data_IF_788509475544
#
_entry.id   IF_788509475544
#
_cell.length_a   1.000
_cell.length_b   1.000
_cell.length_c   1.000
_cell.angle_alpha   90.00
_cell.angle_beta   90.00
_cell.angle_gamma   90.00
#
_symmetry.space_group_name_H-M   'P 1'
#
loop_
_entity.id
_entity.type
_entity.pdbx_description
1 polymer ?
#
# COMPACT_ATOMS: atom_id res chain seq x y z
N UNK A 1 -2.36 24.15 10.47
CA UNK A 1 -2.32 22.75 10.67
C UNK A 1 -2.96 22.60 11.64
N UNK A 2 -3.96 21.72 12.01
CA UNK A 2 -4.86 21.77 13.65
C UNK A 2 -4.00 20.85 13.56
N UNK A 3 -4.06 21.05 15.41
CA UNK A 3 -3.60 19.74 16.30
C UNK A 3 -4.35 18.14 15.96
N UNK A 4 -3.87 17.66 16.51
CA UNK A 4 -3.76 15.83 15.81
C UNK A 4 -5.37 15.58 17.05
N UNK A 5 -5.13 16.33 17.98
CA UNK A 5 -6.58 16.26 19.02
C UNK A 5 -7.99 16.47 17.91
N UNK A 6 -7.68 17.71 17.31
CA UNK A 6 -8.52 18.71 16.59
C UNK A 6 -8.81 17.61 15.71
N UNK A 7 -8.00 17.10 14.76
CA UNK A 7 -8.50 16.59 13.66
C UNK A 7 -9.37 15.30 14.10
N UNK A 8 -8.76 14.34 15.25
CA UNK A 8 -9.34 13.30 15.94
C UNK A 8 -10.80 13.69 15.77
N UNK A 9 -11.02 14.76 16.92
CA UNK A 9 -12.34 14.87 16.96
C UNK A 9 -13.20 15.12 16.02
N UNK A 10 -12.73 15.97 15.34
CA UNK A 10 -13.58 15.62 13.80
C UNK A 10 -14.07 14.65 13.61
N UNK A 11 -13.54 13.68 13.12
CA UNK A 11 -13.76 12.29 12.39
C UNK A 11 -14.52 11.81 13.78
N UNK A 12 -14.29 11.63 15.11
CA UNK A 12 -15.05 10.53 15.76
C UNK A 12 -16.55 11.28 16.22
N UNK A 13 -16.51 12.44 16.39
CA UNK A 13 -17.69 13.48 16.09
C UNK A 13 -18.48 13.51 14.67
N UNK A 14 -17.99 13.61 13.60
CA UNK A 14 -18.86 13.11 12.22
C UNK A 14 -19.90 12.37 12.75
N UNK A 15 -20.94 12.88 11.57
CA UNK A 15 -22.32 12.27 11.61
C UNK A 15 -22.91 12.35 13.05
N UNK A 16 -23.10 13.08 13.99
CA UNK A 16 -23.68 12.55 15.63
C UNK A 16 -22.86 11.75 16.22
N UNK A 17 -21.58 11.62 16.13
CA UNK A 17 -20.85 10.23 16.64
C UNK A 17 -20.65 9.02 15.70
N UNK A 18 -21.86 8.74 14.81
CA UNK A 18 -21.43 7.61 13.73
C UNK A 18 -20.33 7.31 13.12
N UNK A 19 -19.77 8.60 12.68
CA UNK A 19 -18.12 8.57 12.08
C UNK A 19 -18.78 8.63 10.82
N UNK A 20 -17.49 9.31 9.74
CA UNK A 20 -17.75 9.32 8.48
C UNK A 20 -18.25 8.02 7.67
N UNK A 21 -19.44 8.78 6.78
CA UNK A 21 -19.71 7.70 5.99
C UNK A 21 -18.84 6.80 5.19
N UNK A 22 -18.55 5.19 4.96
CA UNK A 22 -18.19 4.64 4.66
C UNK A 22 -18.05 4.38 3.18
N UNK A 23 -17.17 4.85 2.29
CA UNK A 23 -17.22 4.59 1.00
C UNK A 23 -17.86 3.82 0.58
N UNK A 24 -18.03 2.43 1.08
CA UNK A 24 -18.13 0.91 0.60
C UNK A 24 -17.85 0.24 1.70
N UNK A 25 -19.09 -0.13 1.86
CA UNK A 25 -19.94 -1.16 3.07
C UNK A 25 -19.79 -2.68 2.73
N UNK A 26 -18.72 -3.56 2.82
CA UNK A 26 -19.04 -5.23 2.59
C UNK A 26 -19.09 -6.05 4.08
N UNK A 27 -20.73 -6.31 3.84
CA UNK A 27 -21.23 -7.03 5.17
C UNK A 27 -21.25 -8.22 5.01
N UNK A 28 -20.97 -9.12 3.88
CA UNK A 28 -20.95 -10.52 3.76
C UNK A 28 -19.10 -10.67 4.41
N UNK A 29 -18.81 -11.62 5.76
CA UNK A 29 -17.89 -11.67 5.75
C UNK A 29 -16.94 -12.33 5.32
N UNK A 30 -17.16 -13.53 4.28
CA UNK A 30 -16.09 -13.66 3.81
C UNK A 30 -15.57 -12.84 2.38
N UNK A 31 -16.43 -11.66 2.09
CA UNK A 31 -16.14 -10.92 1.14
C UNK A 31 -15.22 -10.11 2.09
N UNK A 32 -15.51 -9.62 3.02
CA UNK A 32 -14.97 -8.98 3.53
C UNK A 32 -13.34 -9.30 4.05
N UNK A 33 -13.05 -10.40 4.10
CA UNK A 33 -11.78 -11.13 4.20
C UNK A 33 -11.62 -10.96 3.12
N UNK A 34 -12.02 -11.22 1.99
CA UNK A 34 -11.15 -10.63 0.88
C UNK A 34 -10.63 -9.38 0.66
N UNK A 35 -11.65 -8.67 0.86
CA UNK A 35 -11.21 -6.79 0.52
C UNK A 35 -10.01 -6.62 1.54
N UNK A 36 -10.16 -7.14 2.94
CA UNK A 36 -8.85 -7.01 4.12
C UNK A 36 -7.08 -7.74 3.43
N UNK A 37 -7.59 -8.77 2.71
CA UNK A 37 -6.30 -9.60 2.00
C UNK A 37 -6.10 -8.37 0.41
N UNK A 38 -7.25 -8.33 0.11
CA UNK A 38 -6.55 -7.02 -1.41
C UNK A 38 -6.36 -5.53 -0.52
N UNK A 39 -6.58 -4.90 0.32
CA UNK A 39 -5.74 -4.29 0.83
C UNK A 39 -4.52 -4.44 1.42
N UNK A 40 -4.08 -5.46 2.08
CA UNK A 40 -3.34 -6.08 2.74
C UNK A 40 -1.73 -6.24 1.79
N UNK A 41 -2.60 -6.66 0.03
CA UNK A 41 -1.54 -7.50 -0.95
C UNK A 41 -0.91 -5.58 -1.73
N UNK A 42 -2.26 -5.07 -1.84
CA UNK A 42 -2.27 -3.66 -2.50
C UNK A 42 -0.28 -3.11 -1.64
N UNK A 43 -0.36 -2.85 0.00
CA UNK A 43 0.22 -2.70 0.71
C UNK A 43 1.66 -3.03 0.42
N UNK A 44 1.87 -4.41 0.91
CA UNK A 44 2.93 -5.14 0.27
C UNK A 44 3.69 -4.98 -0.97
N UNK A 45 2.50 -4.69 -2.18
CA UNK A 45 3.13 -4.43 -3.42
C UNK A 45 4.04 -2.63 -3.35
N UNK A 46 3.08 -1.88 -2.56
CA UNK A 46 4.04 -0.77 -2.25
C UNK A 46 4.93 -0.63 -1.77
N UNK A 47 5.26 -2.02 -0.65
CA UNK A 47 6.67 -1.47 0.45
C UNK A 47 7.34 -2.39 -0.42
N UNK A 48 7.07 -3.26 -1.85
CA UNK A 48 7.60 -3.83 -2.38
C UNK A 48 8.53 -3.02 -3.42
N UNK A 49 7.88 -2.09 -4.22
CA UNK A 49 8.42 -1.10 -5.06
C UNK A 49 9.33 -0.24 -4.28
N UNK A 50 8.89 0.24 -2.93
CA UNK A 50 9.63 0.92 -2.50
C UNK A 50 11.14 0.50 -2.06
N UNK A 51 11.06 -1.15 -1.46
CA UNK A 51 12.48 -1.54 -1.12
C UNK A 51 13.21 -2.08 -2.41
N UNK A 52 12.58 -2.15 -3.48
CA UNK A 52 13.12 -1.99 -5.00
C UNK A 52 14.07 -0.33 -5.42
N UNK A 53 13.28 0.50 -5.37
CA UNK A 53 13.99 1.99 -5.16
C UNK A 53 14.95 2.15 -4.21
N UNK A 54 14.72 2.09 -3.30
CA UNK A 54 15.71 1.88 -1.93
C UNK A 54 17.20 0.88 -2.52
N UNK A 55 16.89 -0.21 -2.92
CA UNK A 55 18.10 -0.81 -3.41
C UNK A 55 19.02 -0.55 -4.51
N UNK A 56 17.71 0.42 -5.39
CA UNK A 56 18.14 1.18 -6.70
C UNK A 56 19.57 1.97 -6.17
N UNK A 57 19.01 3.17 -5.06
CA UNK A 57 19.43 4.11 -4.90
C UNK A 57 20.80 4.15 -4.06
N UNK A 58 20.91 2.67 -3.29
CA UNK A 58 22.39 2.80 -2.89
C UNK A 58 22.98 1.82 -4.15
N UNK A 59 22.51 1.81 -5.32
CA UNK A 59 23.45 1.34 -6.26
C UNK A 59 23.17 0.05 -6.82
N UNK A 60 22.59 -1.14 -6.26
CA UNK A 60 22.26 -2.24 -6.74
C UNK A 60 21.08 -2.23 -8.50
N UNK A 61 22.53 -3.41 -8.62
CA UNK A 61 21.91 -3.34 -10.00
C UNK A 61 20.54 -4.44 -10.26
N UNK A 62 19.43 -3.80 -11.58
CA UNK A 62 18.66 -4.96 -11.49
C UNK A 62 19.13 -5.95 -11.80
N UNK A 63 19.96 -6.60 -12.18
CA UNK A 63 20.33 -8.43 -12.39
C UNK A 63 20.08 -8.91 -10.76
N UNK A 64 21.07 -7.91 -9.52
CA UNK A 64 20.91 -8.80 -8.48
C UNK A 64 19.12 -8.40 -7.95
N UNK A 65 19.02 -7.32 -8.23
CA UNK A 65 17.59 -7.09 -7.61
C UNK A 65 16.53 -8.74 -8.22
N UNK A 66 16.75 -8.72 -9.36
CA UNK A 66 15.90 -9.65 -10.28
C UNK A 66 16.13 -11.11 -10.03
N UNK A 67 17.00 -11.51 -9.35
CA UNK A 67 18.15 -12.43 -9.04
C UNK A 67 16.97 -12.91 -7.53
N UNK A 68 17.01 -12.07 -6.95
CA UNK A 68 16.11 -12.19 -5.18
C UNK A 68 14.35 -11.90 -5.47
N UNK A 69 13.71 -11.91 -6.93
CA UNK A 69 12.61 -11.39 -7.36
C UNK A 69 12.27 -12.68 -8.15
N UNK A 70 13.07 -13.48 -8.26
CA UNK A 70 12.91 -14.52 -9.21
C UNK A 70 12.56 -14.50 -10.39
N UNK A 71 13.30 -13.24 -10.63
CA UNK A 71 12.72 -12.76 -12.49
C UNK A 71 14.00 -12.33 -12.94
N UNK A 72 13.83 -12.15 -14.51
CA UNK A 72 15.26 -11.71 -15.20
C UNK A 72 15.80 -10.32 -14.69
N UNK A 73 16.42 -9.71 -15.23
CA UNK A 73 17.16 -8.71 -14.92
C UNK A 73 15.94 -7.27 -15.79
N UNK A 74 15.95 -8.15 -16.94
CA UNK A 74 14.60 -6.63 -17.96
C UNK A 74 13.50 -6.94 -17.51
N UNK A 75 13.03 -7.95 -16.79
CA UNK A 75 11.30 -7.96 -16.20
C UNK A 75 11.47 -7.36 -15.13
N UNK A 76 12.88 -7.32 -14.02
CA UNK A 76 12.71 -6.20 -12.66
C UNK A 76 12.75 -4.99 -13.26
N UNK A 77 13.87 -4.30 -14.74
CA UNK A 77 14.18 -3.23 -15.17
C UNK A 77 12.40 -2.64 -15.64
N UNK A 78 11.65 -3.45 -16.92
CA UNK A 78 10.69 -3.13 -17.49
C UNK A 78 9.39 -2.78 -16.13
N UNK A 79 9.34 -3.72 -15.03
CA UNK A 79 8.54 -3.59 -13.76
C UNK A 79 8.85 -2.40 -13.08
N UNK A 80 9.79 -1.74 -12.32
CA UNK A 80 9.80 -1.13 -11.55
C UNK A 80 10.48 0.26 -11.96
N UNK A 81 11.16 0.40 -13.40
CA UNK A 81 12.01 1.57 -14.25
C UNK A 81 10.75 2.29 -13.98
N UNK A 82 9.60 1.79 -14.81
CA UNK A 82 8.06 2.47 -14.75
C UNK A 82 7.86 3.38 -13.88
N UNK A 83 7.87 3.20 -12.49
CA UNK A 83 7.05 3.98 -11.69
C UNK A 83 7.78 5.07 -11.10
#
# INVERSE_FOLDING_TARGET
>A
MKPTEEMLDEVENANNGDGPDPVATVEDPALARIAVAQIRLRAAERALDEAVMEARDVGLSWQAIGDILGMTRQGANKRFHAA
#
